data_IF_539058332072
#
_entry.id   IF_539058332072
#
_cell.length_a   1.000
_cell.length_b   1.000
_cell.length_c   1.000
_cell.angle_alpha   90.00
_cell.angle_beta   90.00
_cell.angle_gamma   90.00
#
_symmetry.space_group_name_H-M   'P 1'
#
loop_
_entity.id
_entity.type
_entity.pdbx_description
1 polymer ?
#
# COMPACT_ATOMS: atom_id res chain seq x y z
N UNK A 1 -11.56 -8.49 -5.43
CA UNK A 1 -13.07 -9.76 -6.06
C UNK A 1 -13.66 -9.78 -4.12
N UNK A 2 -12.72 -9.84 -3.06
CA UNK A 2 -13.03 -10.09 -1.87
C UNK A 2 -14.42 -9.13 -1.00
N UNK A 3 -14.15 -8.00 -1.53
CA UNK A 3 -15.15 -7.02 -0.55
C UNK A 3 -16.55 -7.08 -1.45
N UNK A 4 -16.95 -7.58 -2.79
CA UNK A 4 -17.83 -7.69 -3.10
C UNK A 4 -18.35 -8.84 -2.70
N UNK A 5 -18.33 -9.54 -2.11
CA UNK A 5 -18.92 -10.77 -1.21
C UNK A 5 -19.47 -10.50 -0.16
N UNK A 6 -18.51 -9.91 0.56
CA UNK A 6 -18.84 -9.58 2.19
C UNK A 6 -19.71 -8.18 2.26
N UNK A 7 -19.81 -7.55 1.21
CA UNK A 7 -20.58 -6.08 1.31
C UNK A 7 -21.90 -6.46 0.83
N UNK A 8 -22.92 -5.26 2.07
CA UNK A 8 -24.34 -6.18 1.56
C UNK A 8 -25.07 -4.67 0.77
N UNK A 9 -26.11 -4.89 0.09
CA UNK A 9 -26.58 -3.70 -1.47
C UNK A 9 -25.83 -3.46 -2.40
N UNK A 10 -24.67 -4.64 -2.60
CA UNK A 10 -23.50 -3.78 -3.71
C UNK A 10 -24.30 -4.22 -5.14
N UNK A 11 -24.59 -3.26 -6.13
CA UNK A 11 -25.10 -3.18 -6.91
C UNK A 11 -24.91 -4.27 -8.22
N UNK A 12 -25.15 -4.65 -9.05
CA UNK A 12 -24.77 -5.91 -10.29
C UNK A 12 -23.52 -4.97 -10.71
N UNK A 13 -24.01 -3.97 -11.35
CA UNK A 13 -22.49 -2.94 -12.12
C UNK A 13 -21.91 -2.88 -11.43
N UNK A 14 -21.64 -2.74 -10.18
CA UNK A 14 -20.42 -2.57 -9.40
C UNK A 14 -19.47 -3.74 -9.35
N UNK A 15 -20.12 -5.36 -9.06
CA UNK A 15 -19.26 -6.38 -8.81
C UNK A 15 -19.13 -6.63 -10.45
N UNK A 16 -19.84 -6.49 -11.62
CA UNK A 16 -19.34 -6.68 -13.00
C UNK A 16 -17.87 -5.53 -12.97
N UNK A 17 -18.02 -4.52 -12.65
CA UNK A 17 -16.55 -3.64 -12.98
C UNK A 17 -15.58 -4.43 -11.95
N UNK A 18 -15.81 -4.35 -10.51
CA UNK A 18 -14.87 -5.38 -10.04
C UNK A 18 -14.82 -5.90 -10.44
N UNK A 19 -15.07 -6.99 -11.64
CA UNK A 19 -14.76 -8.31 -11.61
C UNK A 19 -13.91 -8.63 -12.60
N UNK A 20 -14.03 -7.16 -14.20
CA UNK A 20 -13.23 -6.79 -15.11
C UNK A 20 -11.57 -6.30 -14.50
N UNK A 21 -11.75 -5.49 -13.29
CA UNK A 21 -10.86 -4.59 -12.76
C UNK A 21 -10.09 -5.62 -12.15
N UNK A 22 -10.47 -6.96 -11.18
CA UNK A 22 -9.55 -8.38 -10.82
C UNK A 22 -9.43 -8.68 -11.57
N UNK A 23 -9.69 -8.69 -12.50
CA UNK A 23 -9.18 -10.26 -13.81
C UNK A 23 -7.97 -9.04 -15.01
N UNK A 24 -8.09 -8.14 -15.10
CA UNK A 24 -7.03 -7.70 -15.24
C UNK A 24 -5.96 -7.42 -14.34
N UNK A 25 -5.99 -7.11 -13.35
CA UNK A 25 -5.06 -7.13 -11.79
C UNK A 25 -4.57 -8.69 -12.26
N UNK A 26 -5.62 -9.96 -12.64
CA UNK A 26 -4.50 -10.74 -11.83
C UNK A 26 -4.11 -11.29 -13.43
N UNK A 27 -4.33 -10.85 -14.58
CA UNK A 27 -3.67 -11.23 -15.43
C UNK A 27 -2.08 -10.51 -15.63
N UNK A 28 -2.20 -9.24 -15.34
CA UNK A 28 -0.79 -8.40 -14.92
C UNK A 28 0.36 -9.41 -14.09
N UNK A 29 -0.30 -9.62 -12.66
CA UNK A 29 0.26 -10.35 -12.38
C UNK A 29 0.85 -11.61 -12.63
N UNK A 30 -0.27 -11.95 -13.29
CA UNK A 30 0.47 -13.71 -14.28
C UNK A 30 1.69 -13.41 -14.92
N UNK A 31 1.32 -12.45 -15.89
CA UNK A 31 2.40 -11.79 -16.64
C UNK A 31 3.60 -11.67 -15.61
N UNK A 32 3.20 -10.92 -14.79
CA UNK A 32 4.41 -10.55 -14.31
C UNK A 32 5.47 -11.34 -13.58
N UNK A 33 4.93 -12.23 -12.75
CA UNK A 33 5.35 -13.64 -12.32
C UNK A 33 5.42 -14.76 -12.93
N UNK A 34 5.45 -14.67 -14.35
CA UNK A 34 5.01 -15.89 -14.81
C UNK A 34 6.32 -16.34 -15.78
N UNK A 35 7.02 -15.08 -15.87
CA UNK A 35 8.52 -15.05 -16.60
C UNK A 35 9.72 -14.83 -15.76
N UNK A 36 10.93 -15.07 -16.23
CA UNK A 36 12.14 -14.81 -15.60
C UNK A 36 12.65 -13.82 -16.18
N UNK A 37 12.19 -12.88 -17.37
CA UNK A 37 12.58 -11.76 -17.77
C UNK A 37 12.45 -10.38 -16.57
N UNK A 38 13.44 -9.79 -16.72
CA UNK A 38 12.90 -8.30 -16.29
C UNK A 38 12.16 -7.69 -16.70
N UNK A 39 10.93 -7.39 -15.83
CA UNK A 39 10.12 -6.84 -15.55
C UNK A 39 9.88 -5.42 -14.90
N UNK A 40 8.90 -4.98 -14.91
CA UNK A 40 8.13 -3.91 -14.43
C UNK A 40 8.38 -3.57 -12.44
N UNK A 41 8.21 -4.90 -11.92
CA UNK A 41 8.01 -4.86 -10.61
C UNK A 41 9.32 -5.12 -9.85
N UNK A 42 9.95 -4.09 -9.35
CA UNK A 42 11.20 -4.31 -8.51
C UNK A 42 10.69 -5.74 -7.55
N UNK A 43 11.75 -6.02 -6.99
CA UNK A 43 11.90 -6.87 -5.89
C UNK A 43 11.01 -8.24 -5.63
N UNK A 44 10.63 -8.64 -7.38
CA UNK A 44 9.92 -9.75 -7.38
C UNK A 44 10.20 -10.67 -6.60
N UNK A 45 11.36 -11.41 -6.72
CA UNK A 45 11.64 -12.57 -6.41
C UNK A 45 12.03 -12.08 -4.69
N UNK A 46 12.02 -10.83 -4.24
CA UNK A 46 12.68 -10.84 -2.41
C UNK A 46 11.20 -11.70 -1.61
N UNK A 47 11.42 -12.77 -1.18
CA UNK A 47 10.59 -13.52 -0.53
C UNK A 47 9.94 -12.73 0.53
N UNK A 48 11.02 -12.35 1.62
CA UNK A 48 10.42 -11.57 2.74
C UNK A 48 9.05 -10.26 2.08
N UNK A 49 10.12 -9.54 1.28
CA UNK A 49 9.29 -8.49 1.01
C UNK A 49 8.01 -8.00 0.14
N UNK A 50 7.70 -9.48 -0.64
CA UNK A 50 6.26 -9.98 -1.33
C UNK A 50 5.28 -10.33 -0.24
N UNK A 51 5.70 -11.30 0.86
CA UNK A 51 5.01 -12.00 1.59
C UNK A 51 4.58 -10.60 2.70
N UNK A 52 5.21 -9.90 3.35
CA UNK A 52 4.64 -8.28 3.43
C UNK A 52 3.80 -7.69 2.63
N UNK A 53 4.08 -7.04 1.22
CA UNK A 53 3.46 -6.85 0.56
C UNK A 53 1.85 -7.58 0.16
N UNK A 54 2.18 -8.42 0.18
CA UNK A 54 0.98 -9.30 0.12
C UNK A 54 -0.30 -9.02 1.51
N UNK A 55 0.33 -9.71 2.59
CA UNK A 55 -0.09 -9.51 3.85
C UNK A 55 -0.72 -8.36 4.13
N UNK A 56 -0.06 -7.38 4.09
CA UNK A 56 0.03 -5.55 3.99
C UNK A 56 -1.53 -5.38 3.62
N UNK A 57 -1.56 -5.39 1.27
CA UNK A 57 -2.59 -5.55 0.94
C UNK A 57 -4.13 -6.23 1.14
N UNK A 58 -4.06 -7.83 1.55
CA UNK A 58 -5.03 -8.05 2.15
C UNK A 58 -5.67 -7.67 3.09
N UNK A 59 -4.81 -7.33 4.41
CA UNK A 59 -5.76 -6.30 5.56
C UNK A 59 -5.86 -4.82 5.17
N UNK A 60 -5.34 -4.40 4.41
CA UNK A 60 -5.64 -3.11 3.95
C UNK A 60 -7.08 -3.30 3.14
N UNK A 61 -6.98 -4.15 2.45
CA UNK A 61 -9.01 -4.57 1.78
C UNK A 61 -9.62 -4.94 2.88
N UNK A 62 -9.36 -6.01 3.57
CA UNK A 62 -10.21 -6.73 4.66
C UNK A 62 -10.61 -5.88 5.39
N UNK A 63 -9.68 -4.89 5.93
CA UNK A 63 -10.24 -3.95 7.41
C UNK A 63 -11.50 -2.69 7.14
N UNK A 64 -11.32 -2.04 5.62
CA UNK A 64 -12.01 -1.28 5.61
C UNK A 64 -13.48 -2.20 4.94
N UNK A 65 -13.35 -3.15 4.51
CA UNK A 65 -14.60 -3.87 3.82
C UNK A 65 -15.66 -4.29 5.53
N UNK A 66 -14.68 -5.12 6.59
CA UNK A 66 -15.53 -5.22 7.79
C UNK A 66 -15.85 -3.25 8.21
N UNK A 67 -15.43 -2.73 8.20
CA UNK A 67 -15.85 -1.31 9.42
C UNK A 67 -16.75 -1.04 8.95
N UNK A 68 -16.33 -0.61 7.06
CA UNK A 68 -17.53 -0.09 6.11
C UNK A 68 -18.91 -0.80 6.05
N UNK A 69 -18.64 -2.20 6.23
CA UNK A 69 -19.71 -3.23 5.63
C UNK A 69 -20.61 -3.59 6.99
N UNK A 70 -20.33 -3.17 8.61
CA UNK A 70 -21.60 -3.49 9.74
C UNK A 70 -22.12 -1.83 9.54
N UNK A 71 -21.19 -0.49 9.18
CA UNK A 71 -22.42 0.21 9.17
C UNK A 71 -23.20 0.38 7.74
N UNK A 72 -23.41 0.12 6.41
CA UNK A 72 -24.52 -0.54 5.50
C UNK A 72 -25.14 -1.39 6.12
N UNK A 73 -24.90 -2.70 7.03
CA UNK A 73 -25.85 -3.44 7.46
C UNK A 73 -26.59 -3.10 8.52
N UNK A 74 -26.50 -1.80 8.51
CA UNK A 74 -27.27 -0.64 9.53
C UNK A 74 -26.70 -1.18 11.41
N UNK A 75 -25.34 -2.01 11.34
CA UNK A 75 -25.36 -2.60 12.57
C UNK A 75 -24.04 -1.80 12.89
N UNK A 76 -23.71 -1.86 14.11
CA UNK A 76 -22.46 -1.34 15.18
C UNK A 76 -21.41 -2.46 15.35
N UNK A 77 -20.46 -1.95 14.83
CA UNK A 77 -19.13 -3.16 14.93
C UNK A 77 -18.63 -2.96 16.14
N UNK A 78 -18.94 -3.97 17.52
CA UNK A 78 -17.87 -3.82 18.80
C UNK A 78 -16.83 -4.73 18.39
N UNK A 79 -16.10 -4.56 19.51
CA UNK A 79 -14.51 -5.44 19.59
C UNK A 79 -13.32 -4.46 19.06
N UNK A 80 -12.49 -5.13 18.96
CA UNK A 80 -10.89 -4.55 18.73
C UNK A 80 -10.70 -3.92 18.12
N UNK A 81 -11.50 -3.89 16.45
CA UNK A 81 -10.96 -3.10 15.40
C UNK A 81 -11.56 -2.10 15.55
N UNK A 82 -12.94 -1.45 15.75
CA UNK A 82 -13.20 0.24 15.58
C UNK A 82 -12.35 0.29 17.22
N UNK A 83 -12.13 0.16 17.92
CA UNK A 83 -11.49 0.58 18.92
C UNK A 83 -10.04 1.33 18.59
N UNK A 84 -9.81 0.53 18.16
CA UNK A 84 -7.90 1.00 17.04
C UNK A 84 -8.21 1.52 16.65
N UNK A 85 -9.07 1.84 15.91
CA UNK A 85 -9.58 2.75 14.07
C UNK A 85 -9.80 4.08 15.41
N UNK A 86 -10.72 4.12 16.29
CA UNK A 86 -10.83 5.33 16.95
C UNK A 86 -9.73 5.99 18.36
N UNK A 87 -9.11 4.85 18.05
CA UNK A 87 -7.45 5.80 18.56
C UNK A 87 -6.79 6.23 17.52
N UNK A 88 -6.87 5.64 16.83
CA UNK A 88 -5.76 6.27 15.43
C UNK A 88 -6.83 7.48 14.72
N UNK A 89 -7.76 7.55 14.75
CA UNK A 89 -8.47 9.06 14.33
C UNK A 89 -8.19 10.35 15.62
N UNK A 90 -8.10 9.72 17.05
CA UNK A 90 -7.26 10.95 17.08
C UNK A 90 -6.11 11.91 17.25
N UNK A 91 -5.01 10.49 16.49
CA UNK A 91 -3.76 10.88 16.16
C UNK A 91 -3.84 11.37 14.92
N UNK A 92 -5.01 11.02 13.83
CA UNK A 92 -5.19 12.19 12.81
C UNK A 92 -6.07 13.29 12.86
N UNK A 93 -6.17 13.38 13.89
CA UNK A 93 -7.29 14.52 13.98
C UNK A 93 -6.66 15.43 14.22
N UNK A 94 -6.16 16.59 13.31
CA UNK A 94 -5.45 17.73 13.49
C UNK A 94 -6.18 18.80 12.18
N UNK A 95 -6.06 20.14 12.44
CA UNK A 95 -6.83 21.34 11.28
C UNK A 95 -6.15 20.64 9.71
N UNK A 96 -6.70 20.43 9.16
CA UNK A 96 -6.48 20.14 7.29
C UNK A 96 -5.96 18.85 7.21
N UNK A 97 -6.25 17.51 8.13
CA UNK A 97 -5.75 16.38 8.01
C UNK A 97 -6.18 15.80 6.67
N UNK A 98 -5.19 15.51 5.93
CA UNK A 98 -5.31 14.55 4.45
C UNK A 98 -6.02 13.59 4.57
N UNK A 99 -6.10 13.00 5.82
CA UNK A 99 -7.23 11.62 6.43
C UNK A 99 -8.09 11.71 6.24
N UNK A 100 -8.91 13.20 7.09
CA UNK A 100 -10.25 13.07 7.15
C UNK A 100 -11.08 14.37 6.10
N UNK A 101 -10.36 15.14 5.20
CA UNK A 101 -10.58 15.72 4.01
C UNK A 101 -11.11 14.15 3.09
N UNK A 102 -9.65 13.47 3.26
CA UNK A 102 -10.72 12.08 2.06
C UNK A 102 -11.62 11.05 3.00
N UNK A 103 -12.00 11.07 3.72
CA UNK A 103 -12.84 10.05 4.86
C UNK A 103 -13.90 11.28 4.06
N UNK A 104 -14.41 12.84 4.43
CA UNK A 104 -15.17 13.42 4.00
C UNK A 104 -15.43 13.35 2.66
N UNK A 105 -14.44 13.56 1.54
CA UNK A 105 -14.76 13.61 -0.03
C UNK A 105 -15.45 12.31 -0.48
N UNK A 106 -14.87 11.00 0.39
CA UNK A 106 -15.36 9.89 0.04
C UNK A 106 -17.05 9.53 0.46
N UNK A 107 -17.57 10.34 1.52
CA UNK A 107 -18.73 9.93 2.70
C UNK A 107 -19.71 10.81 1.35
N UNK A 108 -19.32 11.92 0.70
CA UNK A 108 -20.19 12.88 0.47
C UNK A 108 -21.40 13.26 1.65
N UNK A 109 -22.63 13.41 1.28
CA UNK A 109 -23.12 13.92 2.60
C UNK A 109 -23.87 12.85 3.84
N UNK A 110 -23.39 11.55 3.90
CA UNK A 110 -24.14 10.57 4.76
C UNK A 110 -22.58 10.30 5.83
N UNK A 111 -23.22 10.99 6.88
CA UNK A 111 -22.58 11.38 8.01
C UNK A 111 -22.04 10.04 8.72
N UNK A 112 -23.20 9.01 8.28
CA UNK A 112 -22.58 7.41 9.10
C UNK A 112 -21.69 7.01 8.45
N UNK A 113 -21.72 7.14 7.22
CA UNK A 113 -19.90 6.74 6.59
C UNK A 113 -19.08 7.74 6.40
N UNK A 114 -19.10 8.78 7.02
CA UNK A 114 -17.91 9.44 7.03
C UNK A 114 -17.16 8.75 8.14
N UNK A 115 -17.93 8.77 9.23
CA UNK A 115 -17.57 7.99 10.30
C UNK A 115 -16.65 6.73 9.99
N UNK A 116 -17.37 5.73 9.91
CA UNK A 116 -17.00 4.72 8.79
C UNK A 116 -15.60 4.30 8.07
N UNK A 117 -15.64 5.35 7.23
CA UNK A 117 -14.60 5.90 6.47
C UNK A 117 -13.19 6.04 7.40
N UNK A 118 -13.04 7.05 8.24
CA UNK A 118 -12.28 7.80 8.82
C UNK A 118 -11.80 7.03 9.73
N UNK A 119 -12.71 5.86 10.54
CA UNK A 119 -12.37 4.60 11.56
C UNK A 119 -11.19 3.97 10.29
N UNK A 120 -11.64 3.83 9.07
CA UNK A 120 -11.24 2.45 8.02
C UNK A 120 -9.87 3.14 7.41
N UNK A 121 -9.71 4.56 7.08
CA UNK A 121 -8.42 5.35 7.09
C UNK A 121 -7.87 5.16 8.18
N UNK A 122 -7.93 5.38 9.26
CA UNK A 122 -6.52 5.46 10.59
C UNK A 122 -6.52 3.92 11.11
N UNK A 123 -6.97 3.26 10.74
CA UNK A 123 -6.83 1.65 11.25
C UNK A 123 -5.89 1.16 10.08
N UNK A 124 -5.79 1.37 8.73
CA UNK A 124 -5.20 1.37 7.18
C UNK A 124 -3.91 2.07 7.68
N UNK A 125 -3.48 3.45 7.87
CA UNK A 125 -2.40 3.83 8.34
C UNK A 125 -2.08 3.15 9.80
N UNK A 126 -2.25 2.94 10.79
CA UNK A 126 -1.54 2.23 11.56
C UNK A 126 -1.56 0.50 10.96
N UNK A 127 -2.16 -0.09 10.57
CA UNK A 127 -1.53 -1.09 9.52
C UNK A 127 -0.49 -1.09 9.03
N UNK A 128 -0.11 -0.02 8.19
CA UNK A 128 0.78 0.09 7.47
C UNK A 128 1.96 0.36 7.88
N UNK A 129 2.08 1.48 9.27
CA UNK A 129 3.59 1.67 9.93
C UNK A 129 3.57 0.63 10.41
N UNK A 130 2.64 -0.55 11.33
CA UNK A 130 3.30 -1.41 11.48
C UNK A 130 3.98 -2.20 10.74
N UNK A 131 3.69 -2.40 9.62
CA UNK A 131 4.04 -3.24 8.14
C UNK A 131 5.59 -2.69 8.15
N UNK A 132 5.32 -1.29 7.91
CA UNK A 132 6.91 -0.77 7.34
C UNK A 132 8.03 -1.49 8.50
N UNK A 133 7.30 -0.66 9.89
CA UNK A 133 8.39 -1.11 11.18
C UNK A 133 8.70 -2.59 11.16
N UNK A 134 7.71 -3.13 10.87
CA UNK A 134 7.97 -4.51 10.84
C UNK A 134 9.34 -5.44 9.98
N UNK A 135 8.91 -4.95 8.20
CA UNK A 135 9.49 -5.31 7.89
C UNK A 135 11.56 -4.34 8.14
N UNK A 136 11.46 -2.86 8.44
CA UNK A 136 12.51 -2.17 9.01
C UNK A 136 13.34 -2.94 9.81
N UNK A 137 12.74 -3.94 10.54
CA UNK A 137 13.14 -4.51 11.97
C UNK A 137 13.71 -5.86 11.10
N UNK A 138 12.90 -6.56 10.26
CA UNK A 138 13.04 -7.96 9.55
C UNK A 138 14.41 -8.02 9.00
N UNK A 139 14.70 -6.39 8.21
CA UNK A 139 16.40 -6.70 7.60
C UNK A 139 17.11 -5.78 8.79
N UNK A 140 17.12 -5.31 9.47
CA UNK A 140 18.28 -4.82 10.48
C UNK A 140 18.41 -5.88 11.08
N UNK A 141 17.67 -7.12 11.28
CA UNK A 141 17.70 -8.14 12.72
C UNK A 141 18.67 -9.02 10.93
N UNK A 142 18.95 -8.92 9.99
CA UNK A 142 19.77 -9.23 8.58
C UNK A 142 18.83 -10.81 8.56
N UNK A 143 17.36 -10.82 8.70
CA UNK A 143 16.85 -11.72 8.35
C UNK A 143 16.56 -12.25 6.56
N UNK A 144 16.79 -11.13 5.99
CA UNK A 144 16.77 -10.60 4.50
C UNK A 144 18.41 -10.61 4.36
N UNK A 145 19.40 -11.58 4.24
CA UNK A 145 20.94 -11.25 3.45
C UNK A 145 20.89 -11.07 2.02
N UNK A 146 20.99 -9.94 2.22
CA UNK A 146 21.08 -8.82 0.63
C UNK A 146 23.12 -9.48 -0.16
N UNK A 147 22.87 -10.14 -0.97
CA UNK A 147 24.05 -11.09 -1.75
C UNK A 147 24.18 -12.53 -1.12
N UNK A 148 23.35 -13.33 -0.74
CA UNK A 148 23.00 -14.45 -0.59
C UNK A 148 22.98 -15.21 -1.82
N UNK A 149 22.85 -16.64 -2.16
CA UNK A 149 22.33 -17.40 -3.09
C UNK A 149 21.05 -17.40 -3.79
N UNK A 150 20.15 -16.45 -2.76
CA UNK A 150 18.69 -16.28 -2.94
C UNK A 150 18.73 -14.70 -3.51
N UNK A 151 19.54 -13.63 -3.57
CA UNK A 151 18.99 -12.50 -4.56
C UNK A 151 19.97 -11.83 -5.56
N UNK A 152 19.16 -12.11 -6.62
CA UNK A 152 19.59 -12.00 -8.23
C UNK A 152 19.18 -10.44 -8.20
N UNK A 153 20.26 -9.48 -8.44
CA UNK A 153 20.00 -7.94 -8.40
C UNK A 153 19.43 -7.49 -10.38
N UNK A 154 19.75 -8.26 -11.00
CA UNK A 154 19.59 -8.67 -12.34
C UNK A 154 17.96 -8.93 -12.36
N UNK A 155 17.69 -9.54 -11.88
CA UNK A 155 15.71 -10.11 -11.64
C UNK A 155 15.39 -8.99 -10.84
N UNK A 156 15.55 -9.05 -9.82
CA UNK A 156 15.08 -8.08 -8.67
C UNK A 156 15.29 -6.61 -8.92
N UNK A 157 16.29 -5.83 -9.49
CA UNK A 157 16.57 -4.59 -9.62
C UNK A 157 17.16 -4.46 -10.88
N UNK A 158 16.15 -4.70 -12.39
CA UNK A 158 16.78 -4.91 -13.94
C UNK A 158 16.71 -2.81 -13.99
N UNK A 159 16.47 -2.16 -13.78
CA UNK A 159 16.87 -0.85 -13.91
C UNK A 159 17.93 -0.73 -13.27
N UNK A 160 19.06 -1.22 -12.47
CA UNK A 160 20.38 -1.16 -11.75
C UNK A 160 21.44 -1.67 -12.81
N UNK A 161 22.31 -1.16 -13.10
CA UNK A 161 23.49 -2.05 -14.17
C UNK A 161 24.65 -2.17 -13.05
N UNK A 162 25.21 -3.28 -13.38
CA UNK A 162 26.05 -3.62 -11.84
C UNK A 162 27.45 -3.48 -12.47
N UNK A 163 27.85 -2.97 -13.32
CA UNK A 163 29.36 -2.92 -13.64
C UNK A 163 29.73 -2.17 -13.02
N UNK A 164 29.60 -0.95 -12.35
CA UNK A 164 30.74 -0.05 -11.49
C UNK A 164 29.92 0.04 -10.18
N UNK A 165 30.59 -0.43 -9.02
CA UNK A 165 30.10 -0.57 -7.99
C UNK A 165 30.16 1.23 -7.13
N UNK A 166 30.34 2.31 -7.36
CA UNK A 166 30.55 3.55 -7.09
C UNK A 166 29.35 3.93 -7.57
N UNK A 167 28.99 4.55 -8.84
CA UNK A 167 28.14 4.57 -9.50
C UNK A 167 26.71 4.15 -8.96
N UNK A 168 26.90 3.05 -8.98
CA UNK A 168 25.70 2.00 -8.27
C UNK A 168 25.01 2.39 -7.33
N UNK A 169 25.93 2.67 -6.39
CA UNK A 169 25.98 3.18 -4.85
C UNK A 169 25.06 4.47 -4.98
N UNK A 170 25.57 5.30 -5.29
CA UNK A 170 24.72 6.89 -5.90
C UNK A 170 23.30 7.01 -6.16
N UNK A 171 23.13 5.71 -7.30
CA UNK A 171 22.13 5.67 -7.66
C UNK A 171 20.79 4.53 -6.89
N UNK A 172 21.91 4.01 -6.11
CA UNK A 172 20.20 3.15 -5.45
C UNK A 172 20.15 4.29 -3.96
N UNK A 173 21.27 5.26 -3.57
CA UNK A 173 20.52 5.98 -2.73
C UNK A 173 19.90 7.06 -3.30
N UNK A 174 19.83 7.70 -4.09
CA UNK A 174 19.03 8.65 -5.11
C UNK A 174 17.82 8.02 -4.78
N UNK A 175 17.25 6.92 -5.54
CA UNK A 175 16.14 5.82 -5.65
C UNK A 175 15.52 6.12 -4.66
N UNK A 176 16.20 5.02 -3.67
CA UNK A 176 15.70 5.06 -2.13
C UNK A 176 15.25 6.49 -1.70
N UNK A 177 16.08 7.69 -1.57
CA UNK A 177 15.20 9.00 -1.33
C UNK A 177 14.42 9.05 -2.11
N UNK A 178 14.31 9.59 -3.51
CA UNK A 178 12.76 9.54 -4.22
C UNK A 178 11.95 8.44 -4.07
N UNK A 179 12.06 7.44 -3.77
CA UNK A 179 11.03 6.75 -2.76
C UNK A 179 10.02 7.44 -1.66
N UNK A 180 11.35 7.61 -0.73
CA UNK A 180 10.93 7.96 0.42
C UNK A 180 9.95 9.39 -0.12
N UNK A 181 10.34 10.48 -0.35
CA UNK A 181 9.85 11.56 -1.13
C UNK A 181 8.55 11.07 -1.53
N UNK A 182 8.66 9.92 -2.32
CA UNK A 182 6.89 9.66 -3.01
C UNK A 182 6.43 9.41 -1.92
N UNK A 183 6.82 8.31 -0.89
CA UNK A 183 5.99 8.23 0.24
C UNK A 183 4.84 9.09 0.99
N UNK A 184 6.20 9.88 1.10
CA UNK A 184 5.40 11.42 2.01
C UNK A 184 4.68 12.22 1.15
N UNK A 185 4.81 12.10 0.02
CA UNK A 185 3.99 13.19 -1.01
C UNK A 185 2.13 12.34 -1.40
N UNK A 186 2.58 11.06 -1.17
CA UNK A 186 1.36 10.50 -1.50
C UNK A 186 -0.01 10.94 -0.29
N UNK A 187 0.02 10.92 1.19
CA UNK A 187 -0.85 11.48 1.86
C UNK A 187 -1.58 12.99 1.55
N UNK A 188 -0.55 13.88 0.70
CA UNK A 188 -0.69 15.08 0.48
C UNK A 188 -1.79 15.05 -1.29
N UNK A 189 -1.44 14.16 -1.94
CA UNK A 189 -2.40 14.06 -2.96
C UNK A 189 -3.44 13.03 -2.43
N UNK A 190 -3.93 12.36 -2.00
CA UNK A 190 -4.81 11.84 -1.45
C UNK A 190 -6.28 12.55 -1.64
N UNK A 191 -6.63 13.86 -0.86
CA UNK A 191 -7.41 14.54 -1.24
C UNK A 191 -8.07 14.76 -2.54
N UNK A 192 -6.83 15.29 -3.32
CA UNK A 192 -6.94 15.77 -4.64
C UNK A 192 -7.65 13.89 -6.05
N UNK A 193 -6.96 13.15 -5.42
CA UNK A 193 -7.20 12.13 -6.24
C UNK A 193 -8.81 11.12 -5.48
N UNK A 194 -9.28 11.84 -4.64
CA UNK A 194 -10.17 11.41 -3.79
C UNK A 194 -11.61 12.03 -4.73
N UNK A 195 -11.23 13.61 -4.69
CA UNK A 195 -12.19 14.25 -5.26
C UNK A 195 -12.36 14.33 -6.90
N UNK A 196 -10.78 13.29 -7.26
CA UNK A 196 -11.15 13.58 -8.69
C UNK A 196 -12.29 11.77 -9.05
N UNK A 197 -12.00 10.90 -8.01
CA UNK A 197 -12.76 9.59 -8.44
C UNK A 197 -14.18 9.94 -7.85
N UNK A 198 -14.45 11.10 -7.24
CA UNK A 198 -15.68 11.40 -6.39
C UNK A 198 -16.68 12.10 -7.91
N UNK A 199 -16.07 13.12 -8.37
CA UNK A 199 -16.49 13.61 -9.67
C UNK A 199 -17.01 12.75 -10.60
N UNK A 200 -16.22 11.48 -10.87
CA UNK A 200 -15.70 10.81 -11.76
C UNK A 200 -16.99 9.55 -12.05
N UNK A 201 -17.17 9.15 -10.68
CA UNK A 201 -17.78 8.07 -10.12
C UNK A 201 -18.93 8.23 -9.24
N UNK A 202 -19.26 9.38 -8.73
CA UNK A 202 -20.25 9.32 -7.68
C UNK A 202 -21.71 9.25 -8.83
N UNK A 203 -22.58 8.56 -8.72
CA UNK A 203 -23.99 8.76 -8.55
C UNK A 203 -25.28 9.37 -8.15
N UNK A 204 -25.77 10.71 -8.18
CA UNK A 204 -26.90 11.01 -7.14
C UNK A 204 -26.17 11.58 -6.29
N UNK A 205 -24.68 12.04 -6.15
CA UNK A 205 -23.84 13.26 -4.41
C UNK A 205 -23.29 11.63 -3.26
N UNK A 206 -23.53 10.51 -4.22
CA UNK A 206 -22.67 9.34 -3.38
C UNK A 206 -21.74 8.18 -4.21
N UNK A 207 -20.65 7.68 -3.65
CA UNK A 207 -20.07 6.86 -4.43
C UNK A 207 -20.57 5.39 -3.98
N UNK A 208 -20.16 4.47 -4.58
CA UNK A 208 -21.06 3.65 -4.28
C UNK A 208 -19.97 3.27 -3.52
N UNK A 209 -19.73 2.14 -1.61
CA UNK A 209 -18.97 2.29 -1.26
C UNK A 209 -17.48 0.83 -1.01
N UNK A 210 -18.05 0.04 -1.95
CA UNK A 210 -16.83 -0.73 -3.00
C UNK A 210 -15.76 0.32 -3.18
N UNK A 211 -15.99 0.76 -4.36
CA UNK A 211 -15.14 2.08 -5.15
C UNK A 211 -13.70 2.78 -3.90
N UNK A 212 -15.02 3.66 -2.75
CA UNK A 212 -14.13 3.82 -1.72
C UNK A 212 -13.39 2.97 -1.08
N UNK A 213 -13.85 2.25 -0.54
CA UNK A 213 -13.00 0.28 0.15
C UNK A 213 -11.52 0.43 -0.80
N UNK A 214 -11.74 0.57 -2.17
CA UNK A 214 -10.48 -0.21 -3.09
C UNK A 214 -9.84 1.07 -2.80
N UNK A 215 -10.62 2.34 -3.22
CA UNK A 215 -9.96 3.70 -2.65
C UNK A 215 -8.75 3.95 -1.84
N UNK A 216 -9.64 3.67 -0.32
CA UNK A 216 -8.91 3.81 0.78
C UNK A 216 -7.45 2.53 0.68
N UNK A 217 -7.87 1.29 0.26
CA UNK A 217 -7.27 0.39 0.21
C UNK A 217 -5.53 0.77 -0.60
N UNK A 218 -6.12 0.73 -2.04
CA UNK A 218 -4.63 1.07 -2.90
C UNK A 218 -3.75 2.23 -2.36
N UNK A 219 -4.58 3.35 -1.57
CA UNK A 219 -3.77 4.89 -1.60
C UNK A 219 -3.10 4.20 -0.14
N UNK A 220 -3.33 4.07 0.91
CA UNK A 220 -2.52 3.20 1.75
C UNK A 220 -2.01 2.41 1.60
N UNK A 221 -1.90 1.23 0.52
CA UNK A 221 -1.15 0.28 0.00
C UNK A 221 0.40 1.02 -0.60
N UNK A 222 0.37 2.23 -1.62
CA UNK A 222 1.06 2.41 -2.23
C UNK A 222 2.38 3.27 -1.53
N UNK A 223 1.21 4.23 -0.45
CA UNK A 223 2.25 4.82 0.58
C UNK A 223 3.29 3.52 1.36
N UNK A 224 2.98 2.53 1.95
CA UNK A 224 3.29 1.37 2.63
C UNK A 224 4.51 1.09 1.25
N UNK A 225 4.32 0.47 0.21
CA UNK A 225 5.02 0.29 -0.92
C UNK A 225 6.25 0.87 -0.96
N UNK A 226 5.82 2.35 -1.28
CA UNK A 226 6.77 3.07 -0.90
C UNK A 226 8.31 3.50 -0.01
N UNK A 227 7.84 3.55 1.30
CA UNK A 227 8.56 3.07 2.40
C UNK A 227 9.33 2.52 2.30
N UNK A 228 8.59 0.92 1.63
CA UNK A 228 9.09 -0.24 2.27
C UNK A 228 10.13 -0.47 0.72
N UNK A 229 10.43 0.21 -0.08
CA UNK A 229 10.82 0.16 -1.07
C UNK A 229 12.21 1.04 -0.95
N UNK A 230 11.94 2.41 -0.54
CA UNK A 230 12.74 3.48 0.09
C UNK A 230 13.93 2.45 0.90
N UNK A 231 13.24 2.17 2.08
CA UNK A 231 14.44 0.92 3.14
C UNK A 231 15.49 0.12 2.19
N UNK A 232 14.51 -0.77 1.38
CA UNK A 232 15.04 -2.12 1.21
C UNK A 232 16.74 -1.05 0.30
N UNK A 233 15.97 -0.55 -0.62
CA UNK A 233 17.34 0.29 -1.55
C UNK A 233 18.15 0.82 -0.26
N UNK A 234 18.03 1.62 0.20
CA UNK A 234 19.05 1.98 1.24
C UNK A 234 19.90 1.24 2.11
N UNK A 235 19.10 0.22 2.29
CA UNK A 235 19.70 -1.18 3.03
C UNK A 235 20.94 -1.40 1.80
N UNK A 236 20.72 -2.10 0.52
CA UNK A 236 20.90 -2.45 -0.70
C UNK A 236 22.34 -1.88 -0.64
N UNK A 237 22.25 -0.50 -0.34
CA UNK A 237 23.38 0.40 -0.94
C UNK A 237 24.29 0.50 0.17
N UNK A 238 24.28 0.30 1.58
CA UNK A 238 25.02 0.28 2.65
C UNK A 238 25.73 -0.82 2.51
N UNK A 239 24.52 -2.20 2.32
CA UNK A 239 25.63 -3.27 2.67
C UNK A 239 26.80 -3.49 1.54
N UNK A 240 26.35 -2.77 0.29
CA UNK A 240 27.60 -3.10 -0.72
C UNK A 240 28.81 -2.54 -0.94
N UNK A 241 28.73 -1.04 0.40
CA UNK A 241 30.38 -0.28 0.24
C UNK A 241 30.91 -1.34 1.53
N UNK A 242 30.26 -1.84 2.22
CA UNK A 242 31.18 -2.56 3.17
C UNK A 242 31.63 -4.26 2.47
N UNK A 243 31.06 -4.43 1.67
CA UNK A 243 32.16 -5.86 0.86
C UNK A 243 32.74 -5.28 -0.36
N UNK A 244 32.88 -3.76 -1.22
CA UNK A 244 33.88 -3.33 -1.39
C UNK A 244 35.29 -2.99 -1.10
N UNK A 245 35.19 -3.03 0.34
CA UNK A 245 36.37 -2.60 1.21
C UNK A 245 36.83 -4.26 1.51
N UNK A 246 36.67 -5.49 1.31
CA UNK A 246 36.74 -6.81 1.60
C UNK A 246 37.94 -7.43 0.28
N UNK A 247 37.51 -6.90 -0.92
CA UNK A 247 38.48 -7.65 -2.16
C UNK A 247 39.93 -6.40 -2.40
N UNK A 248 40.25 -5.83 -1.53
CA UNK A 248 41.43 -4.83 -1.69
C UNK A 248 42.81 -5.61 -0.76
N UNK A 249 42.32 -6.15 -0.22
CA UNK A 249 43.11 -7.23 1.17
C UNK A 249 43.94 -8.40 0.70
#
# INVERSE_FOLDING_TARGET
MLPAFLLFGVSQSSIEFTRILATIVSIFVMYEYGFSSPSLIEFRFAAPYNRIRFLLLSVLVLAPTFLVGYTLAGANMVGFLPTIADKGIALLDFTYSPFMVVAETLSGENESLQAAFAQAIAFNTIIMFACITSFCVAIYLNLWRFGGSGFNMWQNMPTYKSYETKTLQERLMNSAFASLLIACLIPLLGPTVAEVIFVNFAESGQLAPIISIWCIAFWSFFQGVFFMRAAALAKIAINHSDKSDLVTA
#
